data_IF_375760940559
#
_entry.id   IF_375760940559
#
_cell.length_a   1.000
_cell.length_b   1.000
_cell.length_c   1.000
_cell.angle_alpha   90.00
_cell.angle_beta   90.00
_cell.angle_gamma   90.00
#
_symmetry.space_group_name_H-M   'P 1'
#
loop_
_entity.id
_entity.type
_entity.pdbx_description
1 polymer ?
#
# COMPACT_ATOMS: atom_id res chain seq x y z
N UNK A 1 -3.59 2.53 33.19
CA UNK A 1 -3.79 1.25 32.47
C UNK A 1 -2.95 0.66 32.37
N UNK A 2 -3.23 -0.53 33.20
CA UNK A 2 -1.63 -1.90 32.95
C UNK A 2 -1.77 -2.67 31.63
N UNK A 3 -0.78 -2.38 30.75
CA UNK A 3 -0.95 -3.26 29.47
C UNK A 3 -1.12 -4.90 30.07
N UNK A 4 -1.83 -5.32 29.15
CA UNK A 4 -2.19 -6.89 29.31
C UNK A 4 -0.55 -7.70 28.69
N UNK A 5 -0.34 -8.70 29.42
CA UNK A 5 0.98 -9.65 29.12
C UNK A 5 0.63 -9.93 27.72
N UNK A 6 -0.26 -10.22 26.92
CA UNK A 6 -0.72 -9.87 25.33
C UNK A 6 0.03 -8.96 24.74
N UNK A 7 -0.59 -7.78 25.06
CA UNK A 7 0.31 -6.64 24.27
C UNK A 7 1.77 -6.61 24.36
N UNK A 8 2.15 -7.06 25.14
CA UNK A 8 3.76 -7.35 25.24
C UNK A 8 4.60 -8.27 24.42
N UNK A 9 3.86 -8.99 23.98
CA UNK A 9 4.42 -10.55 22.99
C UNK A 9 4.14 -10.13 21.69
N UNK A 10 2.91 -9.05 21.49
CA UNK A 10 2.61 -8.85 20.15
C UNK A 10 3.55 -7.81 19.42
N UNK A 11 4.55 -7.25 20.91
CA UNK A 11 4.96 -5.75 20.56
C UNK A 11 6.31 -6.70 20.42
N UNK A 12 6.76 -7.33 20.95
CA UNK A 12 8.23 -8.46 20.83
C UNK A 12 8.07 -9.02 19.62
N UNK A 13 7.11 -9.73 19.23
CA UNK A 13 7.10 -10.30 17.62
C UNK A 13 6.85 -9.44 16.60
N UNK A 14 6.31 -8.36 17.05
CA UNK A 14 6.98 -7.11 15.74
C UNK A 14 7.94 -6.53 15.82
N UNK A 15 8.46 -6.39 16.65
CA UNK A 15 10.17 -5.74 16.63
C UNK A 15 10.85 -6.94 16.45
N UNK A 16 10.50 -8.31 16.32
CA UNK A 16 11.41 -9.09 16.00
C UNK A 16 11.06 -9.70 14.66
N UNK A 17 10.33 -9.21 14.18
CA UNK A 17 9.61 -9.73 12.65
C UNK A 17 11.29 -9.13 11.71
N UNK A 18 11.19 -10.55 11.44
CA UNK A 18 12.26 -10.97 10.09
C UNK A 18 12.13 -9.82 8.87
N UNK A 19 10.42 -10.11 8.59
CA UNK A 19 9.96 -9.15 7.41
C UNK A 19 10.19 -7.84 7.30
N UNK A 20 9.79 -7.28 8.95
CA UNK A 20 9.84 -5.50 8.73
C UNK A 20 11.93 -5.17 8.60
N UNK A 21 12.80 -6.28 9.36
CA UNK A 21 14.07 -5.61 9.15
C UNK A 21 14.52 -6.39 7.21
N UNK A 22 14.39 -7.05 6.87
CA UNK A 22 13.90 -7.67 5.60
C UNK A 22 13.45 -6.74 4.64
N UNK A 23 12.17 -6.11 4.90
CA UNK A 23 11.60 -5.06 3.96
C UNK A 23 12.34 -3.54 4.06
N UNK A 24 13.09 -3.18 5.16
CA UNK A 24 13.88 -2.21 5.28
C UNK A 24 15.11 -2.07 4.69
N UNK A 25 15.80 -2.91 4.02
CA UNK A 25 16.90 -3.98 3.31
C UNK A 25 16.93 -3.86 1.69
N UNK A 26 15.01 -4.10 1.71
CA UNK A 26 14.95 -4.49 0.06
C UNK A 26 14.33 -3.02 -0.25
N UNK A 27 14.08 -2.15 0.29
CA UNK A 27 13.47 -0.63 0.45
C UNK A 27 12.09 -0.42 0.01
N UNK A 28 11.62 -1.67 0.72
CA UNK A 28 10.55 -1.87 0.94
C UNK A 28 10.12 -0.81 2.59
N UNK A 29 8.60 -0.20 1.82
CA UNK A 29 7.98 0.42 2.95
C UNK A 29 7.07 -0.16 3.60
N UNK A 30 6.77 -1.37 3.87
CA UNK A 30 6.40 -2.15 5.24
C UNK A 30 6.31 -3.71 4.32
N UNK A 31 6.22 -4.64 5.74
CA UNK A 31 6.25 -6.05 4.98
C UNK A 31 5.25 -6.51 4.52
N UNK A 32 3.94 -5.60 4.42
CA UNK A 32 2.93 -6.06 3.54
C UNK A 32 3.09 -6.17 1.93
N UNK A 33 4.46 -5.91 1.79
CA UNK A 33 4.70 -5.49 0.08
C UNK A 33 5.31 -7.15 -0.04
N UNK A 34 5.43 -8.01 0.52
CA UNK A 34 5.82 -9.33 0.28
C UNK A 34 4.40 -10.34 -0.23
N UNK A 35 3.50 -10.21 0.68
CA UNK A 35 2.33 -10.58 0.45
C UNK A 35 1.95 -10.10 -1.33
N UNK A 36 1.73 -8.96 -1.36
CA UNK A 36 1.48 -8.60 -2.69
C UNK A 36 2.16 -9.04 -3.79
N UNK A 37 3.48 -9.25 -3.33
CA UNK A 37 4.33 -9.86 -4.46
C UNK A 37 4.00 -11.14 -4.63
N UNK A 38 4.10 -12.19 -3.40
CA UNK A 38 3.76 -13.46 -3.39
C UNK A 38 2.31 -13.74 -4.12
N UNK A 39 1.07 -12.57 -3.87
CA UNK A 39 -0.17 -13.05 -4.62
C UNK A 39 -0.41 -13.11 -5.97
N UNK A 40 1.36 -11.83 -6.34
CA UNK A 40 0.80 -11.68 -7.85
C UNK A 40 1.76 -12.63 -8.44
N UNK A 41 2.80 -13.34 -7.82
CA UNK A 41 3.74 -14.26 -8.48
C UNK A 41 2.72 -15.38 -8.58
N UNK A 42 1.60 -16.00 -8.21
CA UNK A 42 0.85 -16.36 -7.67
C UNK A 42 -0.11 -16.93 -8.76
N UNK A 43 -0.99 -15.22 -9.07
CA UNK A 43 -1.95 -15.55 -9.39
C UNK A 43 -2.07 -14.23 -10.77
N UNK A 44 -1.33 -13.62 -10.62
CA UNK A 44 -0.70 -13.14 -12.18
C UNK A 44 -1.44 -11.55 -11.92
N UNK A 45 -2.16 -10.98 -10.92
CA UNK A 45 -3.80 -10.60 -10.58
C UNK A 45 -3.31 -9.22 -11.43
N UNK A 46 -1.92 -7.86 -11.49
CA UNK A 46 -1.51 -6.99 -11.79
C UNK A 46 -0.67 -7.62 -13.28
N UNK A 47 -0.89 -6.69 -14.28
CA UNK A 47 -0.38 -6.53 -15.55
C UNK A 47 0.20 -5.16 -15.69
N UNK A 48 1.21 -5.56 -16.58
CA UNK A 48 1.55 -4.47 -17.15
C UNK A 48 0.74 -3.26 -17.81
N UNK A 49 0.66 -1.84 -17.73
CA UNK A 49 -0.26 -0.91 -18.36
C UNK A 49 -1.63 -0.82 -17.57
N UNK A 50 -1.96 -1.62 -16.44
CA UNK A 50 -2.99 -2.06 -15.01
C UNK A 50 -3.10 -0.73 -14.50
N UNK A 51 -4.29 0.03 -14.40
CA UNK A 51 -5.11 1.06 -13.37
C UNK A 51 -5.39 0.06 -12.29
N UNK A 52 -4.54 0.13 -11.05
CA UNK A 52 -4.73 -0.12 -9.79
C UNK A 52 -4.89 1.07 -8.78
N UNK A 53 -6.41 0.63 -7.90
CA UNK A 53 -6.67 1.01 -6.99
C UNK A 53 -6.64 0.37 -5.55
N UNK A 54 -5.76 1.37 -4.86
CA UNK A 54 -5.05 0.81 -3.41
C UNK A 54 -5.78 1.53 -2.31
N UNK A 55 -6.93 1.07 -1.77
CA UNK A 55 -7.30 1.65 -0.01
C UNK A 55 -6.90 1.01 0.53
N UNK A 56 -6.97 1.99 1.48
CA UNK A 56 -5.84 1.88 2.91
C UNK A 56 -4.70 1.38 3.11
N UNK A 57 -4.25 2.11 2.05
CA UNK A 57 -2.67 2.27 1.45
C UNK A 57 -1.58 2.27 2.68
N UNK A 58 -2.00 3.58 3.40
CA UNK A 58 -0.47 3.96 4.17
C UNK A 58 0.25 2.44 5.13
N UNK A 59 1.70 3.01 5.06
CA UNK A 59 2.88 3.49 4.28
C UNK A 59 3.09 3.67 2.91
N UNK A 60 2.21 2.78 2.31
CA UNK A 60 2.36 2.67 0.75
C UNK A 60 3.23 1.60 0.64
N UNK A 61 3.47 0.18 1.24
CA UNK A 61 4.21 -0.86 0.82
C UNK A 61 3.10 -1.63 -0.35
N UNK A 62 2.02 -1.55 -0.38
CA UNK A 62 1.21 -2.50 -1.90
C UNK A 62 0.99 -1.56 -2.94
N UNK A 63 1.25 0.01 -2.82
CA UNK A 63 1.26 1.09 -3.70
C UNK A 63 2.72 1.10 -4.29
N UNK A 64 3.88 1.14 -3.60
CA UNK A 64 4.98 0.66 -4.06
C UNK A 64 5.26 -0.55 -5.22
N UNK A 65 4.66 -1.74 -4.45
CA UNK A 65 5.42 -3.11 -5.41
C UNK A 65 3.82 -2.30 -6.81
N UNK A 66 2.66 -2.33 -6.85
CA UNK A 66 1.82 -1.83 -7.45
C UNK A 66 2.25 -0.95 -8.99
N UNK A 67 3.19 0.37 -8.36
CA UNK A 67 3.24 1.17 -9.56
C UNK A 67 4.60 0.27 -10.22
N UNK A 68 5.92 -0.36 -9.46
CA UNK A 68 6.41 -1.42 -10.40
C UNK A 68 6.27 -2.39 -11.15
N UNK A 69 4.88 -3.07 -11.03
CA UNK A 69 3.99 -3.89 -11.65
C UNK A 69 2.92 -3.12 -13.17
N UNK A 70 2.36 -2.02 -12.87
CA UNK A 70 2.05 -1.34 -13.62
C UNK A 70 2.82 -1.04 -14.99
N UNK A 71 4.15 -0.35 -14.19
CA UNK A 71 5.29 -0.12 -15.36
C UNK A 71 4.76 2.01 -15.38
N UNK A 72 5.47 2.11 -16.15
CA UNK A 72 5.43 3.89 -16.94
C UNK A 72 4.04 3.81 -17.24
N UNK A 73 3.63 2.76 -18.04
CA UNK A 73 2.22 3.17 -18.95
C UNK A 73 0.89 2.95 -18.29
N UNK A 74 1.10 2.39 -16.75
CA UNK A 74 -0.02 1.75 -16.06
C UNK A 74 -0.32 2.76 -15.05
N UNK A 75 -1.17 3.05 -14.08
CA UNK A 75 -1.11 3.83 -13.47
C UNK A 75 -1.76 3.28 -11.51
N UNK A 76 -1.25 3.75 -10.89
CA UNK A 76 -1.82 3.61 -9.38
C UNK A 76 -2.24 4.67 -8.89
N UNK A 77 -3.67 4.78 -8.32
CA UNK A 77 -4.27 5.71 -7.76
C UNK A 77 -4.58 5.04 -5.89
N UNK A 78 -3.93 5.75 -5.06
CA UNK A 78 -4.26 5.03 -3.45
C UNK A 78 -5.13 6.31 -2.87
N UNK A 79 -5.76 5.50 -1.79
CA UNK A 79 -6.19 6.59 -0.54
C UNK A 79 -5.78 6.14 0.69
N UNK A 80 -5.31 6.70 1.79
CA UNK A 80 -5.89 6.27 2.89
C UNK A 80 -6.37 7.90 4.30
N UNK A 81 -6.59 7.36 5.10
CA UNK A 81 -6.81 8.70 6.07
C UNK A 81 -6.07 9.31 6.57
N UNK A 82 -4.84 8.24 6.75
CA UNK A 82 -3.58 8.73 7.28
C UNK A 82 -2.51 9.41 6.20
N UNK A 83 -1.68 10.33 6.44
CA UNK A 83 -0.46 10.63 5.53
C UNK A 83 0.64 9.44 5.23
N UNK A 84 1.32 9.48 3.80
CA UNK A 84 2.12 8.56 3.30
C UNK A 84 2.70 9.47 2.68
N UNK A 85 4.32 8.96 2.67
CA UNK A 85 5.57 9.67 1.90
C UNK A 85 5.21 9.70 0.49
N UNK A 86 5.34 10.84 -0.83
CA UNK A 86 4.87 9.94 -2.20
C UNK A 86 5.79 9.29 -3.04
N UNK A 87 4.68 8.25 -3.62
CA UNK A 87 6.00 7.36 -4.30
C UNK A 87 5.58 7.45 -5.95
N UNK A 88 6.31 7.62 -6.78
CA UNK A 88 6.58 7.74 -7.95
C UNK A 88 5.44 6.89 -8.97
N UNK A 89 4.80 7.22 -9.58
CA UNK A 89 3.70 6.70 -10.42
C UNK A 89 2.75 6.71 -9.31
N UNK A 90 2.08 6.97 -8.68
CA UNK A 90 1.31 6.74 -7.56
C UNK A 90 0.31 8.11 -6.95
N UNK A 91 -0.28 8.36 -7.99
CA UNK A 91 -1.48 9.57 -7.68
C UNK A 91 -2.03 9.14 -5.91
N UNK A 92 -2.05 9.75 -5.27
CA UNK A 92 -2.38 9.49 -3.84
C UNK A 92 -3.68 11.18 -3.06
N UNK A 93 -4.26 10.23 -2.76
CA UNK A 93 -5.34 11.28 -1.89
C UNK A 93 -5.77 10.82 -0.54
N UNK A 94 -5.35 11.92 0.51
CA UNK A 94 -5.66 11.88 1.64
C UNK A 94 -6.90 12.02 2.08
N UNK A 95 -7.73 10.74 2.83
CA UNK A 95 -8.84 10.76 3.12
C UNK A 95 -9.92 9.38 3.51
N UNK A 96 -10.82 9.65 4.05
CA UNK A 96 -11.70 8.24 4.25
C UNK A 96 -12.10 7.93 2.92
N UNK A 97 -12.08 6.66 2.00
CA UNK A 97 -12.40 6.21 0.98
C UNK A 97 -14.25 5.83 1.27
N UNK A 98 -15.00 6.20 1.97
CA UNK A 98 -16.16 5.95 2.22
C UNK A 98 -16.78 7.19 2.23
N UNK A 99 -16.10 8.28 2.18
CA UNK A 99 -16.97 9.82 2.23
C UNK A 99 -16.95 10.10 0.67
N UNK A 100 -18.14 10.95 0.62
CA UNK A 100 -18.44 11.13 -1.32
C UNK A 100 -17.46 12.13 -1.56
N UNK A 101 -16.67 12.62 -0.92
CA UNK A 101 -15.69 13.90 -1.15
C UNK A 101 -14.57 12.87 -2.10
N UNK A 102 -14.42 12.01 -0.90
CA UNK A 102 -12.98 11.19 -1.71
C UNK A 102 -13.15 10.11 -2.65
N UNK A 103 -14.21 9.45 -2.59
CA UNK A 103 -14.96 8.77 -3.62
C UNK A 103 -14.87 10.10 -5.28
N UNK A 104 -15.41 11.32 -5.19
CA UNK A 104 -15.07 11.95 -5.84
C UNK A 104 -14.11 12.54 -7.07
N UNK A 105 -13.20 12.66 -5.91
CA UNK A 105 -11.83 12.77 -5.96
C UNK A 105 -10.90 11.32 -6.97
N UNK A 106 -11.32 9.80 -6.14
CA UNK A 106 -10.97 9.06 -7.13
C UNK A 106 -11.72 9.09 -8.21
N UNK A 107 -13.01 9.21 -8.07
CA UNK A 107 -13.16 8.84 -9.61
C UNK A 107 -13.00 9.77 -11.15
N UNK A 108 -12.50 11.53 -10.43
CA UNK A 108 -11.74 12.20 -11.07
C UNK A 108 -10.64 11.72 -11.90
N UNK A 109 -9.85 11.35 -11.05
CA UNK A 109 -8.58 10.73 -11.74
C UNK A 109 -8.69 9.76 -12.73
N UNK A 110 -9.57 8.83 -12.37
CA UNK A 110 -10.48 7.37 -13.12
C UNK A 110 -10.78 8.08 -15.11
N UNK A 111 -11.49 8.88 -14.19
CA UNK A 111 -12.16 9.38 -15.61
C UNK A 111 -11.46 10.58 -16.62
N UNK A 112 -10.62 10.73 -15.90
CA UNK A 112 -9.13 10.91 -17.33
C UNK A 112 -8.02 9.84 -17.25
N UNK A 113 -8.31 8.27 -17.50
CA UNK A 113 -7.47 7.60 -17.63
C UNK A 113 -7.67 6.98 -19.22
#
# INVERSE_FOLDING_TARGET
MARSKSSNRWLEEHVNDPFVKQAQQDGYRSRASYKLLEINNKDRLIKPTDLVVDLGSAPGGWSQVAAKLVGHKGRVVASDILPMDPIAGVEFIQGDFTEQEVFDQIMAILDGA
#
